data_IF_959190774745
#
_entry.id   IF_959190774745
#
_cell.length_a   1.000
_cell.length_b   1.000
_cell.length_c   1.000
_cell.angle_alpha   90.00
_cell.angle_beta   90.00
_cell.angle_gamma   90.00
#
_symmetry.space_group_name_H-M   'P 1'
#
loop_
_entity.id
_entity.type
_entity.pdbx_description
1 polymer ?
#
# COMPACT_ATOMS: atom_id res chain seq x y z
N UNK A 1 32.60 -3.86 3.39
CA UNK A 1 32.88 -4.27 2.19
C UNK A 1 32.53 -6.22 2.01
N UNK A 2 33.18 -6.52 3.20
CA UNK A 2 33.04 -8.04 2.97
C UNK A 2 31.54 -8.72 3.85
N UNK A 3 30.70 -7.73 4.68
CA UNK A 3 29.34 -8.02 5.19
C UNK A 3 28.25 -7.51 3.79
N UNK A 4 28.59 -6.97 3.24
CA UNK A 4 27.21 -6.82 1.80
C UNK A 4 27.70 -7.72 0.86
N UNK A 5 28.91 -8.16 1.17
CA UNK A 5 29.12 -9.48 0.00
C UNK A 5 28.39 -10.77 0.31
N UNK A 6 28.39 -10.67 1.68
CA UNK A 6 28.02 -11.87 2.25
C UNK A 6 26.09 -11.89 2.39
N UNK A 7 25.27 -10.83 2.31
CA UNK A 7 23.97 -10.21 2.62
C UNK A 7 23.98 -10.23 0.55
N UNK A 8 24.14 -10.41 -0.06
CA UNK A 8 24.23 -10.65 -1.59
C UNK A 8 24.31 -12.08 -2.16
N UNK A 9 24.45 -12.64 -1.11
CA UNK A 9 24.49 -14.08 -1.35
C UNK A 9 23.25 -14.94 -0.95
N UNK A 10 22.66 -14.04 0.12
CA UNK A 10 21.14 -14.98 0.30
C UNK A 10 19.87 -14.51 -0.70
N UNK A 11 19.11 -15.12 -1.19
CA UNK A 11 18.30 -15.05 -2.52
C UNK A 11 17.30 -13.84 -2.11
N UNK A 12 16.88 -13.75 -0.52
CA UNK A 12 16.07 -12.26 0.22
C UNK A 12 16.52 -11.03 0.10
N UNK A 13 17.61 -11.32 0.09
CA UNK A 13 18.54 -9.83 -0.12
C UNK A 13 18.47 -9.38 -1.29
N UNK A 14 18.72 -10.37 -2.65
CA UNK A 14 18.85 -10.05 -4.48
C UNK A 14 17.88 -9.51 -4.81
N UNK A 15 16.32 -9.37 -3.89
CA UNK A 15 15.67 -9.29 -4.90
C UNK A 15 15.17 -7.70 -4.88
N UNK A 16 16.06 -6.76 -4.20
CA UNK A 16 15.54 -5.61 -3.86
C UNK A 16 16.07 -4.69 -4.46
N UNK A 17 16.85 -4.96 -5.75
CA UNK A 17 18.25 -4.33 -6.26
C UNK A 17 17.38 -3.54 -7.64
N UNK A 18 16.36 -2.27 -7.35
CA UNK A 18 16.24 -1.05 -8.08
C UNK A 18 16.21 0.20 -7.37
N UNK A 19 17.13 1.14 -8.07
CA UNK A 19 17.75 2.41 -8.27
C UNK A 19 18.33 3.11 -6.86
N UNK A 20 19.67 3.75 -6.84
CA UNK A 20 20.47 3.72 -6.16
C UNK A 20 20.35 4.73 -4.88
N UNK A 21 19.16 5.41 -5.15
CA UNK A 21 18.42 6.23 -3.79
C UNK A 21 17.81 5.52 -3.09
N UNK A 22 17.12 4.71 -3.68
CA UNK A 22 16.63 3.67 -2.45
C UNK A 22 17.07 2.63 -1.69
N UNK A 23 18.53 2.31 -2.38
CA UNK A 23 19.40 1.73 -1.90
C UNK A 23 20.37 2.41 -0.61
N UNK A 24 20.51 3.55 -0.51
CA UNK A 24 21.29 4.22 0.24
C UNK A 24 19.82 4.45 1.30
N UNK A 25 19.12 4.64 1.39
CA UNK A 25 18.01 4.81 2.06
C UNK A 25 17.52 3.52 2.83
N UNK A 26 17.57 2.42 2.16
CA UNK A 26 17.49 0.66 2.96
C UNK A 26 19.04 0.33 3.81
N UNK A 27 19.86 0.88 2.90
CA UNK A 27 20.66 0.67 3.92
C UNK A 27 21.10 1.97 5.30
N UNK A 28 20.72 3.18 5.59
CA UNK A 28 20.55 3.23 6.38
C UNK A 28 19.63 2.90 7.27
N UNK A 29 18.64 2.53 7.02
CA UNK A 29 17.51 1.86 7.84
C UNK A 29 18.21 0.54 8.06
N UNK A 30 18.97 -0.22 7.70
CA UNK A 30 19.56 -1.76 8.17
C UNK A 30 20.13 -1.07 9.14
N UNK A 31 20.94 -0.23 8.56
CA UNK A 31 22.25 -0.14 10.22
C UNK A 31 20.97 0.05 11.48
N UNK A 32 20.09 1.16 11.47
CA UNK A 32 18.96 1.61 12.18
C UNK A 32 18.55 -0.25 13.17
N UNK A 33 17.97 -1.31 12.05
CA UNK A 33 17.85 -2.14 12.62
C UNK A 33 18.77 -2.94 13.16
N UNK A 34 19.74 -3.09 13.25
CA UNK A 34 21.01 -3.67 13.62
C UNK A 34 21.13 -3.17 14.98
N UNK A 35 21.04 -1.65 15.56
CA UNK A 35 21.22 -1.50 16.94
C UNK A 35 19.99 -2.01 17.44
N UNK A 36 18.36 -1.55 16.78
CA UNK A 36 17.46 -2.34 17.69
C UNK A 36 17.43 -4.14 17.69
N UNK A 37 18.44 -4.83 17.04
CA UNK A 37 18.12 -6.33 17.53
C UNK A 37 18.91 -6.81 18.21
N UNK A 38 19.55 -5.56 19.11
CA UNK A 38 20.87 -6.01 20.19
C UNK A 38 21.83 -7.25 19.51
N UNK A 39 21.76 -7.20 18.12
CA UNK A 39 22.31 -8.16 18.05
C UNK A 39 22.13 -9.55 17.56
N UNK A 40 20.82 -10.09 17.85
CA UNK A 40 20.22 -11.03 17.48
C UNK A 40 19.72 -11.18 16.09
N UNK A 41 20.65 -12.00 14.60
CA UNK A 41 20.74 -12.49 13.86
C UNK A 41 19.40 -12.63 13.47
N UNK A 42 18.62 -13.61 14.15
CA UNK A 42 17.40 -13.97 13.55
C UNK A 42 16.46 -13.21 13.48
N UNK A 43 16.29 -12.09 15.05
CA UNK A 43 15.57 -10.92 14.37
C UNK A 43 16.02 -9.94 13.43
N UNK A 44 16.78 -10.06 13.34
CA UNK A 44 17.37 -8.58 12.34
C UNK A 44 17.06 -9.38 10.93
N UNK A 45 17.43 -10.41 10.40
CA UNK A 45 17.05 -11.55 9.52
C UNK A 45 15.38 -11.71 9.06
N UNK A 46 14.58 -11.63 10.12
CA UNK A 46 12.75 -11.29 10.73
C UNK A 46 12.39 -9.81 9.93
N UNK A 47 13.17 -9.07 10.43
CA UNK A 47 13.12 -7.46 10.25
C UNK A 47 13.14 -7.30 8.86
N UNK A 48 14.34 -7.49 8.46
CA UNK A 48 14.62 -7.31 6.66
C UNK A 48 13.54 -7.89 5.91
N UNK A 49 13.15 -9.12 6.01
CA UNK A 49 12.92 -9.98 5.68
C UNK A 49 10.67 -9.46 4.97
N UNK A 50 10.53 -8.76 6.78
CA UNK A 50 9.48 -8.14 6.60
C UNK A 50 9.51 -6.95 6.31
N UNK A 51 10.96 -5.74 5.26
CA UNK A 51 10.35 -4.39 5.29
C UNK A 51 10.15 -4.30 3.69
N UNK A 52 9.19 -3.10 3.32
CA UNK A 52 8.93 -3.10 2.41
C UNK A 52 9.26 -1.15 2.06
N UNK A 53 9.61 -0.70 0.57
CA UNK A 53 9.97 0.50 0.59
C UNK A 53 9.16 0.85 -0.41
N UNK A 54 8.21 2.15 0.16
CA UNK A 54 7.20 2.84 -0.36
C UNK A 54 7.95 4.25 -1.03
N UNK A 55 8.27 4.09 -2.76
CA UNK A 55 8.46 5.08 -3.39
C UNK A 55 7.89 6.19 -2.94
N UNK A 56 8.48 7.08 -3.85
CA UNK A 56 7.95 8.56 -4.03
C UNK A 56 6.68 9.20 -4.58
N UNK A 57 6.47 8.40 -5.82
CA UNK A 57 5.33 7.96 -6.58
C UNK A 57 4.53 6.83 -5.62
N UNK A 58 3.30 7.33 -5.42
CA UNK A 58 2.60 6.22 -4.86
C UNK A 58 1.63 5.26 -5.76
N UNK A 59 1.44 3.69 -5.16
CA UNK A 59 0.35 3.30 -6.06
C UNK A 59 -1.17 3.18 -5.06
N UNK A 60 -1.95 3.88 -5.40
CA UNK A 60 -2.95 4.17 -4.82
C UNK A 60 -4.35 3.79 -5.11
N UNK A 61 -5.03 2.66 -4.51
CA UNK A 61 -6.08 1.83 -4.68
C UNK A 61 -7.17 2.73 -4.16
N UNK A 62 -8.38 3.05 -4.94
CA UNK A 62 -9.54 3.19 -4.53
C UNK A 62 -10.59 1.81 -5.03
N UNK A 63 -11.72 2.19 -3.68
CA UNK A 63 -12.65 1.30 -3.71
C UNK A 63 -14.20 2.08 -2.79
N UNK A 64 -15.15 2.02 -3.33
CA UNK A 64 -16.32 2.83 -2.82
C UNK A 64 -17.77 2.06 -2.81
N UNK A 65 -18.33 2.07 -1.94
CA UNK A 65 -19.87 1.61 -2.14
C UNK A 65 -20.60 2.41 -2.78
N UNK A 66 -21.79 2.16 -3.49
CA UNK A 66 -22.37 3.13 -4.29
C UNK A 66 -22.71 4.40 -3.48
N UNK A 67 -23.06 4.41 -2.31
CA UNK A 67 -23.84 5.04 -1.50
C UNK A 67 -22.53 6.30 -0.98
N UNK A 68 -21.27 5.77 -1.36
CA UNK A 68 -20.03 6.28 -0.80
C UNK A 68 -19.30 7.35 -1.83
N UNK A 69 -19.28 7.05 -3.36
CA UNK A 69 -19.15 6.89 -4.35
C UNK A 69 -18.57 8.82 -4.65
N UNK A 70 -20.10 9.02 -4.27
CA UNK A 70 -19.95 10.58 -4.32
C UNK A 70 -18.79 11.45 -3.41
N UNK A 71 -19.20 11.13 -2.13
CA UNK A 71 -18.12 11.41 -1.20
C UNK A 71 -16.81 11.80 -1.31
N UNK A 72 -16.44 10.12 -1.78
CA UNK A 72 -15.12 9.79 -2.72
C UNK A 72 -14.46 11.10 -3.83
N UNK A 73 -15.52 11.16 -4.42
CA UNK A 73 -15.08 12.18 -5.49
C UNK A 73 -14.65 13.47 -4.86
N UNK A 74 -15.86 14.16 -3.98
CA UNK A 74 -15.81 15.15 -3.28
C UNK A 74 -14.29 15.35 -2.44
N UNK A 75 -14.01 14.60 -1.96
CA UNK A 75 -12.93 14.26 -1.05
C UNK A 75 -11.55 13.90 -2.19
N UNK A 76 -11.67 13.50 -3.39
CA UNK A 76 -10.05 13.34 -4.20
C UNK A 76 -10.04 14.49 -5.28
N UNK A 77 -10.98 15.19 -5.14
CA UNK A 77 -11.05 16.49 -6.12
C UNK A 77 -10.26 17.56 -5.62
N UNK A 78 -10.69 18.09 -4.08
CA UNK A 78 -9.85 18.70 -3.43
C UNK A 78 -7.99 18.55 -2.93
N UNK A 79 -7.68 17.06 -3.72
CA UNK A 79 -6.12 16.23 -3.83
C UNK A 79 -5.56 16.02 -5.44
N UNK A 80 -6.60 16.68 -6.07
CA UNK A 80 -6.30 16.44 -7.67
C UNK A 80 -4.69 16.16 -7.79
N UNK A 81 -4.04 17.54 -7.19
CA UNK A 81 -2.75 18.11 -7.82
C UNK A 81 -1.80 16.47 -6.98
N UNK A 82 -2.07 16.32 -5.99
CA UNK A 82 -1.11 15.60 -5.45
C UNK A 82 -1.73 13.95 -6.26
N UNK A 83 -2.80 13.60 -6.54
CA UNK A 83 -3.04 12.57 -7.37
C UNK A 83 -2.17 12.10 -8.71
N UNK A 84 -1.74 13.33 -9.34
CA UNK A 84 -1.37 13.78 -10.20
C UNK A 84 -0.10 12.95 -9.89
N UNK A 85 0.38 12.62 -9.48
CA UNK A 85 2.17 12.47 -9.28
C UNK A 85 2.07 10.92 -8.63
N UNK A 86 0.73 10.31 -8.87
CA UNK A 86 0.80 8.78 -8.34
C UNK A 86 0.09 7.97 -9.41
N UNK A 87 0.39 6.94 -9.00
CA UNK A 87 -0.20 5.75 -9.74
C UNK A 87 -1.74 5.31 -9.48
N UNK A 88 -2.76 5.47 -10.12
CA UNK A 88 -3.97 5.36 -9.32
C UNK A 88 -4.78 4.21 -10.22
N UNK A 89 -5.14 3.35 -9.13
CA UNK A 89 -6.15 2.17 -9.79
C UNK A 89 -7.57 2.18 -8.99
N UNK A 90 -8.71 1.51 -9.49
CA UNK A 90 -10.33 2.04 -9.35
C UNK A 90 -10.84 0.65 -9.78
N UNK A 91 -11.64 0.36 -8.56
CA UNK A 91 -13.05 -0.70 -9.32
C UNK A 91 -13.85 -0.12 -9.92
N UNK A 92 -14.02 -0.96 -11.01
CA UNK A 92 -15.23 -0.93 -11.82
C UNK A 92 -16.12 0.77 -11.82
N UNK A 93 -16.93 1.02 -11.34
CA UNK A 93 -17.44 2.19 -11.45
C UNK A 93 -16.60 3.46 -10.87
N UNK A 94 -16.44 2.99 -9.34
CA UNK A 94 -15.12 3.85 -9.30
C UNK A 94 -14.29 4.52 -9.70
N UNK A 95 -13.61 3.59 -10.13
CA UNK A 95 -12.26 4.24 -11.19
C UNK A 95 -12.74 5.11 -12.47
N UNK A 96 -13.97 4.49 -12.68
CA UNK A 96 -14.53 5.53 -13.93
C UNK A 96 -15.12 7.14 -13.61
N UNK A 97 -15.79 6.84 -12.62
CA UNK A 97 -15.87 8.29 -11.82
C UNK A 97 -14.67 9.15 -11.56
N UNK A 98 -13.85 8.85 -10.89
CA UNK A 98 -12.67 8.90 -11.06
C UNK A 98 -12.06 10.26 -12.12
N UNK A 99 -11.76 8.87 -12.90
CA UNK A 99 -11.15 9.41 -14.38
C UNK A 99 -11.79 10.40 -15.05
N UNK A 100 -13.08 10.07 -15.04
CA UNK A 100 -14.11 11.29 -15.72
C UNK A 100 -14.48 13.04 -14.88
N UNK A 101 -14.42 12.66 -13.31
CA UNK A 101 -14.21 13.80 -12.63
C UNK A 101 -13.33 14.65 -12.48
N UNK A 102 -12.01 14.03 -11.98
CA UNK A 102 -10.43 14.81 -12.11
C UNK A 102 -10.04 15.10 -13.06
N UNK A 103 -10.21 14.10 -14.57
CA UNK A 103 -9.63 14.18 -15.60
C UNK A 103 -8.27 13.90 -15.67
N UNK A 104 -8.17 11.93 -14.58
CA UNK A 104 -6.54 11.84 -14.53
C UNK A 104 -7.30 10.19 -14.72
N UNK A 105 -5.79 9.85 -15.11
CA UNK A 105 -5.71 8.38 -15.87
C UNK A 105 -5.85 7.51 -14.48
N UNK A 106 -6.86 6.51 -14.45
CA UNK A 106 -6.83 5.20 -13.60
C UNK A 106 -6.73 3.96 -14.22
N UNK A 107 -6.03 3.15 -13.50
CA UNK A 107 -6.37 1.30 -14.01
C UNK A 107 -7.37 1.45 -13.33
N UNK A 108 -8.13 0.56 -14.27
CA UNK A 108 -9.60 0.29 -14.20
C UNK A 108 -9.52 -1.21 -13.20
N UNK A 109 -10.17 -1.64 -12.54
CA UNK A 109 -10.45 -3.25 -12.30
C UNK A 109 -12.21 -3.58 -12.57
N UNK A 110 -12.18 -4.84 -12.28
CA UNK A 110 -13.50 -5.40 -12.25
C UNK A 110 -13.98 -4.49 -11.06
N UNK A 111 -15.72 -4.73 -11.27
CA UNK A 111 -16.29 -4.29 -9.85
C UNK A 111 -15.86 -4.89 -8.73
N UNK A 112 -15.95 -4.61 -6.89
CA UNK A 112 -15.94 -5.34 -6.16
C UNK A 112 -16.71 -6.66 -6.16
N UNK A 113 -18.17 -6.39 -6.28
CA UNK A 113 -18.80 -7.31 -6.77
C UNK A 113 -18.20 -8.90 -7.26
N UNK A 114 -17.46 -8.34 -8.70
CA UNK A 114 -16.90 -9.32 -9.87
C UNK A 114 -15.34 -9.19 -9.51
N UNK A 115 -14.98 -9.49 -8.45
CA UNK A 115 -13.61 -9.65 -8.57
C UNK A 115 -12.62 -8.82 -7.86
N UNK A 116 -13.05 -7.35 -8.50
CA UNK A 116 -12.29 -6.36 -8.46
C UNK A 116 -11.25 -6.05 -7.14
N UNK A 117 -12.19 -6.24 -5.76
CA UNK A 117 -11.46 -6.52 -4.50
C UNK A 117 -10.15 -7.32 -4.34
N UNK A 118 -10.44 -8.48 -4.77
CA UNK A 118 -9.14 -9.77 -4.64
C UNK A 118 -8.52 -8.97 -6.12
N UNK A 119 -9.07 -8.23 -7.17
CA UNK A 119 -7.42 -7.53 -8.24
C UNK A 119 -6.57 -6.34 -7.17
N UNK A 120 -7.58 -5.81 -6.49
CA UNK A 120 -6.66 -4.97 -5.32
C UNK A 120 -5.70 -5.60 -4.16
N UNK A 121 -6.21 -6.75 -3.72
CA UNK A 121 -5.62 -7.41 -2.61
C UNK A 121 -4.43 -7.94 -3.02
N UNK A 122 -4.48 -8.53 -4.49
CA UNK A 122 -3.12 -9.08 -4.81
C UNK A 122 -2.44 -8.54 -5.36
N UNK A 123 -2.61 -7.19 -5.27
CA UNK A 123 -1.70 -5.71 -6.00
C UNK A 123 -0.99 -5.91 -4.40
N UNK A 124 -1.54 -5.61 -3.45
CA UNK A 124 -1.53 -5.55 -2.16
C UNK A 124 -0.45 -6.48 -1.93
N UNK A 125 -0.84 -7.49 -2.09
CA UNK A 125 0.54 -9.04 -1.37
C UNK A 125 1.21 -9.32 -2.39
N UNK A 126 1.75 -8.83 -3.70
CA UNK A 126 2.74 -8.73 -4.36
C UNK A 126 3.16 -7.00 -4.06
N UNK A 127 3.19 -6.26 -2.88
CA UNK A 127 4.33 -5.10 -2.77
C UNK A 127 3.76 -4.18 -4.01
N UNK A 128 2.64 -4.30 -4.70
CA UNK A 128 2.26 -3.62 -5.62
C UNK A 128 0.82 -2.32 -5.71
N UNK A 129 0.48 -2.62 -4.57
CA UNK A 129 -0.12 -1.21 -4.37
C UNK A 129 0.36 -0.80 -2.49
N UNK A 130 0.93 0.54 -2.77
CA UNK A 130 0.87 1.48 -1.67
C UNK A 130 -0.17 1.93 -0.64
N UNK A 131 -1.14 2.65 -0.95
CA UNK A 131 -2.07 3.01 -0.08
C UNK A 131 -3.55 2.36 -0.63
N UNK A 132 -4.65 2.17 0.44
CA UNK A 132 -6.11 1.87 0.20
C UNK A 132 -6.67 2.88 0.77
N UNK A 133 -7.58 3.42 -0.32
CA UNK A 133 -8.86 4.08 0.22
C UNK A 133 -10.03 3.78 -0.34
N UNK A 134 -11.01 3.12 0.73
CA UNK A 134 -12.09 2.46 0.54
C UNK A 134 -13.23 2.88 1.31
N UNK A 135 -13.78 3.19 0.71
CA UNK A 135 -15.44 4.06 1.13
C UNK A 135 -16.09 3.30 1.44
N UNK A 136 -16.15 2.68 2.58
CA UNK A 136 -17.42 1.47 3.33
C UNK A 136 -18.39 2.51 3.17
N UNK A 137 -19.68 2.32 2.84
CA UNK A 137 -20.97 2.35 3.36
C UNK A 137 -21.68 1.20 4.92
N UNK A 138 -21.23 2.02 5.80
CA UNK A 138 -21.89 1.39 7.25
C UNK A 138 -23.25 0.75 7.50
N UNK A 139 -24.17 1.53 6.87
CA UNK A 139 -25.47 1.44 6.99
C UNK A 139 -25.99 0.12 6.02
N UNK A 140 -25.60 -0.05 4.90
CA UNK A 140 -26.02 -1.24 4.04
C UNK A 140 -25.32 -2.59 3.45
N UNK A 141 -26.36 -3.74 3.52
CA UNK A 141 -25.54 -4.46 3.95
C UNK A 141 -25.02 -4.81 2.67
N UNK A 142 -23.89 -5.71 2.41
CA UNK A 142 -23.18 -5.43 0.58
C UNK A 142 -23.05 -6.81 0.30
N UNK A 143 -23.25 -7.77 -0.95
CA UNK A 143 -23.47 -8.85 -1.56
C UNK A 143 -21.64 -9.56 -1.57
N UNK A 144 -20.94 -8.36 -1.51
CA UNK A 144 -19.99 -8.84 -1.16
C UNK A 144 -19.02 -8.92 0.21
N UNK A 145 -19.68 -8.56 1.20
CA UNK A 145 -18.80 -8.08 2.53
C UNK A 145 -17.87 -8.93 3.51
N UNK A 146 -17.44 -9.89 2.61
CA UNK A 146 -16.45 -10.70 2.64
C UNK A 146 -15.29 -10.45 1.90
N UNK A 147 -16.01 -10.06 0.79
CA UNK A 147 -14.22 -9.87 -0.02
C UNK A 147 -13.77 -7.92 0.59
N UNK A 148 -14.82 -7.26 1.09
CA UNK A 148 -13.97 -5.90 1.84
C UNK A 148 -13.18 -6.40 3.28
N UNK A 149 -13.95 -7.23 3.92
CA UNK A 149 -13.38 -8.03 5.28
C UNK A 149 -12.10 -8.45 5.09
N UNK A 150 -11.93 -9.19 3.76
CA UNK A 150 -10.63 -9.50 3.43
C UNK A 150 -9.40 -8.70 2.53
N UNK A 151 -9.99 -7.95 1.83
CA UNK A 151 -8.96 -6.72 1.64
C UNK A 151 -8.64 -5.95 2.60
N UNK A 152 -9.36 -5.39 3.42
CA UNK A 152 -9.11 -4.80 4.66
C UNK A 152 -7.73 -5.43 6.03
N UNK A 153 -8.33 -6.24 5.55
CA UNK A 153 -7.36 -7.79 6.65
C UNK A 153 -6.17 -7.74 5.53
N UNK A 154 -5.49 -7.74 4.12
CA UNK A 154 -4.74 -7.79 3.82
C UNK A 154 -3.83 -6.33 3.59
N UNK A 155 -4.85 -5.39 3.73
CA UNK A 155 -3.92 -4.03 4.12
C UNK A 155 -3.10 -3.76 5.12
N UNK A 156 -3.57 -4.13 6.17
CA UNK A 156 -3.27 -4.68 7.75
C UNK A 156 -2.13 -5.85 8.16
N UNK A 157 -2.28 -6.63 7.51
CA UNK A 157 -1.02 -7.54 7.47
C UNK A 157 -0.15 -6.97 6.43
N UNK A 158 -0.24 -6.34 5.23
CA UNK A 158 1.02 -5.45 4.83
C UNK A 158 1.07 -4.22 5.47
N UNK A 159 0.71 -4.00 6.40
CA UNK A 159 0.68 -2.58 6.76
C UNK A 159 0.65 -1.08 6.14
N UNK A 160 -0.05 -0.94 5.19
CA UNK A 160 -0.48 -0.08 4.18
C UNK A 160 -1.49 0.97 4.59
N UNK A 161 -1.09 2.24 4.55
CA UNK A 161 -2.08 2.91 4.91
C UNK A 161 -3.36 2.91 4.26
N UNK A 162 -4.82 3.09 5.12
CA UNK A 162 -5.43 2.82 5.05
C UNK A 162 -6.69 3.22 5.19
N UNK A 163 -7.46 4.14 4.28
CA UNK A 163 -8.92 5.10 4.73
C UNK A 163 -9.73 4.55 4.51
N UNK A 164 -11.00 4.05 5.57
CA UNK A 164 -12.16 3.70 4.89
C UNK A 164 -13.51 5.01 5.32
N UNK A 165 -13.10 6.34 5.59
CA UNK A 165 -13.64 7.12 5.73
C UNK A 165 -13.10 8.16 5.14
N UNK A 166 -13.44 9.64 4.21
CA UNK A 166 -13.17 10.26 3.72
C UNK A 166 -12.06 11.43 4.06
N UNK A 167 -12.44 11.59 5.84
CA UNK A 167 -11.73 12.18 6.75
C UNK A 167 -10.26 11.47 6.68
N UNK A 168 -10.69 10.10 6.64
CA UNK A 168 -9.31 9.36 6.91
C UNK A 168 -8.38 9.63 5.57
N UNK A 169 -8.66 9.21 4.62
CA UNK A 169 -8.60 9.87 3.39
C UNK A 169 -7.69 11.45 2.99
N UNK A 170 -8.39 12.44 3.30
CA UNK A 170 -7.66 13.79 3.68
C UNK A 170 -6.57 13.64 4.70
N UNK A 171 -6.64 12.81 5.65
CA UNK A 171 -5.11 12.45 6.43
C UNK A 171 -4.35 12.32 5.58
N UNK A 172 -4.74 11.53 5.03
CA UNK A 172 -3.35 10.24 4.69
C UNK A 172 -2.74 11.17 3.11
N UNK A 173 -3.83 11.65 2.71
CA UNK A 173 -3.46 12.07 1.34
C UNK A 173 -2.68 13.53 1.56
N UNK A 174 -2.83 14.46 2.68
CA UNK A 174 -2.09 15.40 2.90
C UNK A 174 -0.80 15.18 3.71
N UNK A 175 -0.48 14.20 3.95
CA UNK A 175 0.88 13.83 5.01
C UNK A 175 2.26 14.30 4.24
N UNK A 176 2.81 14.68 4.68
CA UNK A 176 4.39 14.73 4.18
C UNK A 176 4.42 13.55 3.64
N UNK A 177 4.68 12.42 3.94
CA UNK A 177 5.23 10.94 3.79
C UNK A 177 4.40 10.83 1.97
N UNK A 178 3.39 11.39 1.73
CA UNK A 178 3.24 11.46 0.15
C UNK A 178 4.04 11.23 -0.55
N UNK A 179 5.22 12.61 -0.28
CA UNK A 179 6.48 12.89 -1.61
C UNK A 179 7.54 12.27 -1.17
N UNK A 180 7.66 11.71 0.10
CA UNK A 180 9.03 10.78 0.42
C UNK A 180 8.94 9.38 -0.07
N UNK A 181 10.22 8.79 0.76
CA UNK A 181 10.85 7.91 0.45
C UNK A 181 9.95 6.97 1.89
N UNK A 182 9.37 5.81 1.97
CA UNK A 182 8.69 5.39 3.35
C UNK A 182 9.05 3.96 3.36
N UNK A 183 9.48 3.55 4.47
CA UNK A 183 9.67 2.34 4.92
C UNK A 183 8.47 1.62 5.60
N UNK A 184 7.52 0.30 5.26
CA UNK A 184 6.60 -0.41 6.33
C UNK A 184 7.00 -1.48 6.51
N UNK A 185 6.64 -2.20 7.65
CA UNK A 185 7.00 -3.76 7.80
C UNK A 185 5.73 -4.46 7.71
N UNK A 186 5.65 -5.55 6.92
CA UNK A 186 4.59 -6.39 6.73
C UNK A 186 4.69 -7.26 7.94
N UNK A 187 3.32 -7.05 8.75
CA UNK A 187 3.09 -8.33 9.81
C UNK A 187 3.55 -9.60 9.60
N UNK A 188 4.35 -10.11 10.34
CA UNK A 188 4.46 -11.71 10.84
C UNK A 188 4.33 -12.52 11.42
N UNK A 189 3.55 -11.75 12.51
CA UNK A 189 3.09 -11.95 13.63
C UNK A 189 1.89 -13.58 13.25
N UNK A 190 2.63 -14.48 14.24
CA UNK A 190 1.86 -16.04 14.15
C UNK A 190 2.06 -16.47 13.14
N UNK A 191 3.15 -16.15 11.63
CA UNK A 191 3.14 -16.68 10.69
C UNK A 191 4.22 -18.01 11.32
N UNK A 192 4.68 -18.83 10.80
CA UNK A 192 5.05 -20.61 11.17
C UNK A 192 6.34 -19.89 10.50
N UNK A 193 7.46 -20.03 11.56
CA UNK A 193 8.51 -19.81 10.36
C UNK A 193 9.15 -21.18 9.97
N UNK A 194 9.26 -21.30 8.59
CA UNK A 194 10.03 -22.00 7.73
C UNK A 194 11.13 -22.84 7.60
#
# INVERSE_FOLDING_TARGET
>A
SELINSAKSKPVLTSLIINQEKDQYLAKYIQELQHQSNGDMAVLEQKIASTRIMGVHKRIGFAAHDGKKQELIECLKKHKNILLKHKLYGTGTTGLLIEKELNVLVTRFQSGSMGGDQQLGAKIATDELDILIFLIDPLSPQAHDADVKALLRLAEVYNIPCATTATAADFILTSGMMEELCIRQVSLTGYPKA
#
